data_IF_572207127348
#
_entry.id   IF_572207127348
#
_cell.length_a   1.000
_cell.length_b   1.000
_cell.length_c   1.000
_cell.angle_alpha   90.00
_cell.angle_beta   90.00
_cell.angle_gamma   90.00
#
_symmetry.space_group_name_H-M   'P 1'
#
loop_
_entity.id
_entity.type
_entity.pdbx_description
1 polymer ?
#
# COMPACT_ATOMS: atom_id res chain seq x y z
N UNK A 1 -5.59 -13.62 -30.04
CA UNK A 1 -5.05 -14.35 -29.10
C UNK A 1 -6.39 -14.63 -28.26
N UNK A 2 -6.19 -15.96 -27.65
CA UNK A 2 -7.28 -15.85 -26.70
C UNK A 2 -8.05 -14.79 -25.85
N UNK A 3 -9.04 -14.76 -25.56
CA UNK A 3 -9.88 -13.96 -24.47
C UNK A 3 -10.21 -14.95 -23.72
N UNK A 4 -9.77 -14.33 -22.25
CA UNK A 4 -10.17 -15.41 -21.17
C UNK A 4 -12.14 -15.00 -20.94
N UNK A 5 -12.47 -15.98 -20.44
CA UNK A 5 -14.42 -16.02 -20.59
C UNK A 5 -14.30 -14.82 -19.09
N UNK A 6 -15.49 -13.95 -19.33
CA UNK A 6 -15.71 -13.03 -18.93
C UNK A 6 -16.69 -13.35 -17.62
N UNK A 7 -17.30 -14.35 -18.10
CA UNK A 7 -17.55 -15.20 -16.72
C UNK A 7 -17.06 -15.52 -15.77
N UNK A 8 -15.89 -15.96 -15.94
CA UNK A 8 -14.72 -16.13 -14.59
C UNK A 8 -13.79 -14.91 -13.73
N UNK A 9 -14.16 -14.11 -14.44
CA UNK A 9 -13.45 -12.81 -14.28
C UNK A 9 -13.74 -12.53 -12.61
N UNK A 10 -14.95 -12.80 -12.21
CA UNK A 10 -15.05 -12.13 -10.45
C UNK A 10 -14.28 -13.26 -9.97
N UNK A 11 -14.07 -14.62 -10.10
CA UNK A 11 -13.44 -15.73 -9.35
C UNK A 11 -12.17 -15.44 -9.64
N UNK A 12 -11.42 -15.17 -10.93
CA UNK A 12 -10.03 -14.29 -10.92
C UNK A 12 -9.32 -13.50 -10.10
N UNK A 13 -10.15 -12.66 -10.00
CA UNK A 13 -9.87 -11.50 -8.98
C UNK A 13 -10.23 -12.19 -7.41
N UNK A 14 -11.00 -13.14 -7.19
CA UNK A 14 -11.45 -13.59 -5.99
C UNK A 14 -9.87 -14.13 -5.20
N UNK A 15 -9.18 -14.68 -6.50
CA UNK A 15 -8.10 -15.49 -6.26
C UNK A 15 -6.82 -14.71 -6.29
N UNK A 16 -6.57 -13.62 -7.09
CA UNK A 16 -5.35 -12.69 -6.94
C UNK A 16 -5.99 -11.59 -5.70
N UNK A 17 -7.05 -11.60 -5.40
CA UNK A 17 -6.94 -10.85 -4.03
C UNK A 17 -6.64 -11.80 -2.50
N UNK A 18 -7.23 -13.17 -3.10
CA UNK A 18 -6.99 -14.38 -1.87
C UNK A 18 -5.13 -14.38 -1.42
N UNK A 19 -4.28 -14.25 -2.85
CA UNK A 19 -3.10 -14.51 -3.10
C UNK A 19 -2.22 -13.18 -2.57
N UNK A 20 -3.09 -11.53 -2.11
CA UNK A 20 -2.45 -10.63 -1.53
C UNK A 20 -2.01 -9.99 -2.83
N UNK A 21 -2.39 -10.47 -4.17
CA UNK A 21 -1.58 -10.17 -5.27
C UNK A 21 -2.62 -8.01 -5.54
N UNK A 22 -3.80 -8.38 -5.50
CA UNK A 22 -4.77 -7.09 -5.74
C UNK A 22 -5.22 -7.08 -4.59
N UNK A 23 -5.41 -5.87 -3.89
CA UNK A 23 -5.90 -4.61 -3.07
C UNK A 23 -6.81 -4.09 -3.41
N UNK A 24 -8.45 -4.62 -3.25
CA UNK A 24 -9.35 -3.72 -3.48
C UNK A 24 -9.39 -2.38 -2.71
N UNK A 25 -9.55 -1.25 -3.53
CA UNK A 25 -9.84 -0.27 -2.89
C UNK A 25 -11.70 0.15 -2.39
N UNK A 26 -12.14 0.50 -1.00
CA UNK A 26 -13.11 0.63 -0.81
C UNK A 26 -14.02 1.64 -2.13
N UNK A 27 -15.03 1.38 -2.40
CA UNK A 27 -15.79 2.00 -3.15
C UNK A 27 -16.35 3.44 -3.04
N UNK A 28 -16.29 4.17 -3.66
CA UNK A 28 -16.58 5.35 -3.75
C UNK A 28 -17.98 5.47 -4.41
N UNK A 29 -19.41 6.37 -4.17
CA UNK A 29 -20.72 5.75 -4.55
C UNK A 29 -20.26 6.29 -5.94
N UNK A 30 -19.96 7.07 -6.57
CA UNK A 30 -19.70 7.59 -7.96
C UNK A 30 -18.38 6.69 -8.98
N UNK A 31 -17.52 5.96 -8.57
CA UNK A 31 -16.47 5.57 -9.07
C UNK A 31 -16.57 4.38 -9.45
N UNK A 32 -15.94 3.92 -10.18
CA UNK A 32 -15.38 2.22 -10.88
C UNK A 32 -14.61 1.66 -9.22
N UNK A 33 -15.18 0.41 -9.35
CA UNK A 33 -14.16 -0.83 -8.40
C UNK A 33 -12.97 -0.13 -8.97
N UNK A 34 -11.72 0.12 -8.01
CA UNK A 34 -10.75 0.89 -7.96
C UNK A 34 -9.73 -0.46 -6.81
N UNK A 35 -8.52 -0.58 -7.55
CA UNK A 35 -7.81 -1.50 -7.08
C UNK A 35 -6.09 -1.52 -7.27
N UNK A 36 -5.39 -1.86 -6.14
CA UNK A 36 -3.81 -1.29 -6.11
C UNK A 36 -3.60 -2.96 -6.13
N UNK A 37 -2.64 -2.63 -7.18
CA UNK A 37 -1.70 -4.25 -7.88
C UNK A 37 -0.28 -3.50 -7.23
N UNK A 38 0.12 -4.06 -5.91
CA UNK A 38 1.52 -3.32 -5.25
C UNK A 38 2.54 -3.68 -5.85
N UNK A 39 3.04 -4.45 -6.84
CA UNK A 39 4.34 -4.74 -8.17
C UNK A 39 4.14 -3.98 -8.84
N UNK A 40 2.93 -3.39 -9.05
CA UNK A 40 2.68 -2.13 -10.31
C UNK A 40 3.29 -0.57 -9.62
N UNK A 41 3.38 -0.70 -8.35
CA UNK A 41 3.82 0.86 -7.90
C UNK A 41 5.32 0.85 -8.49
N UNK A 42 5.30 2.38 -8.25
CA UNK A 42 6.24 2.67 -9.18
C UNK A 42 7.59 2.27 -7.94
N UNK A 43 8.86 2.38 -8.48
CA UNK A 43 10.14 1.94 -7.59
C UNK A 43 10.59 3.15 -7.01
N UNK A 44 10.29 4.00 -7.28
CA UNK A 44 10.60 5.62 -6.85
C UNK A 44 9.72 6.10 -5.83
N UNK A 45 10.27 6.82 -5.14
CA UNK A 45 9.80 7.27 -3.95
C UNK A 45 9.30 8.73 -4.35
N UNK A 46 7.76 8.85 -4.39
CA UNK A 46 6.99 9.64 -4.44
C UNK A 46 7.47 10.86 -4.23
N UNK A 47 7.65 12.46 -5.14
CA UNK A 47 7.99 13.38 -4.56
C UNK A 47 6.95 14.26 -3.49
N UNK A 48 5.48 14.02 -3.16
CA UNK A 48 4.83 14.26 -2.33
C UNK A 48 5.29 13.71 -0.98
N UNK A 49 5.80 13.01 -0.58
CA UNK A 49 6.42 12.31 0.58
C UNK A 49 7.30 13.48 1.24
N UNK A 50 7.89 14.09 0.24
CA UNK A 50 8.60 15.28 1.07
C UNK A 50 7.98 16.16 1.78
N UNK A 51 6.65 16.37 1.31
CA UNK A 51 5.73 17.36 2.09
C UNK A 51 5.01 16.60 3.26
N UNK A 52 4.33 15.46 2.71
CA UNK A 52 3.54 14.78 4.41
C UNK A 52 4.88 14.16 5.17
N UNK A 53 5.80 13.88 4.86
CA UNK A 53 6.86 13.34 5.88
C UNK A 53 8.06 14.76 5.20
N UNK A 54 8.02 15.57 5.85
CA UNK A 54 9.99 16.15 6.14
C UNK A 54 10.39 15.43 7.34
N UNK A 55 11.77 16.55 7.24
CA UNK A 55 12.57 15.98 8.04
C UNK A 55 12.56 16.19 8.91
N UNK A 56 11.79 17.28 9.50
CA UNK A 56 11.95 17.59 11.25
C UNK A 56 10.34 18.38 11.17
N UNK A 57 10.22 17.89 12.01
CA UNK A 57 8.71 18.69 12.84
C UNK A 57 8.93 18.75 14.58
N UNK A 58 8.96 20.39 14.64
CA UNK A 58 9.28 20.59 16.18
C UNK A 58 8.21 20.35 16.80
N UNK A 59 7.01 20.34 16.80
CA UNK A 59 5.73 19.53 17.73
C UNK A 59 5.55 18.04 17.86
N UNK A 60 6.11 17.15 17.18
CA UNK A 60 5.76 15.77 17.48
C UNK A 60 7.30 15.30 17.67
N UNK A 61 7.11 13.52 18.62
CA UNK A 61 8.18 13.25 19.32
C UNK A 61 8.03 11.95 18.42
N UNK A 62 9.09 12.22 17.32
CA UNK A 62 9.58 10.98 16.50
C UNK A 62 10.03 9.77 17.26
N UNK A 63 9.52 8.70 16.74
CA UNK A 63 10.03 7.21 17.35
C UNK A 63 10.63 6.42 16.04
N UNK A 64 11.88 6.38 15.79
CA UNK A 64 12.22 5.25 14.90
C UNK A 64 12.42 3.74 14.99
N UNK A 65 12.29 2.96 14.36
CA UNK A 65 12.57 1.47 14.26
C UNK A 65 13.50 1.00 13.44
N UNK A 66 14.52 0.56 13.29
CA UNK A 66 14.89 -0.28 12.25
C UNK A 66 14.88 -1.96 12.46
N UNK A 67 14.28 -2.94 11.34
CA UNK A 67 14.70 -4.16 11.44
C UNK A 67 15.35 -4.51 10.28
N UNK A 68 16.43 -5.59 10.72
CA UNK A 68 17.58 -5.60 9.90
C UNK A 68 17.23 -7.21 9.59
N UNK A 69 16.81 -7.74 8.44
CA UNK A 69 16.91 -9.11 7.65
C UNK A 69 18.38 -9.69 6.83
N UNK A 70 18.06 -11.02 7.21
CA UNK A 70 19.15 -11.79 6.72
C UNK A 70 19.11 -11.78 4.85
N UNK A 71 17.68 -11.65 4.89
CA UNK A 71 16.64 -11.70 3.68
C UNK A 71 15.63 -11.63 3.32
N UNK A 72 15.33 -10.29 2.55
CA UNK A 72 13.94 -9.89 2.40
C UNK A 72 13.37 -10.34 1.45
N UNK A 73 12.29 -11.54 1.50
CA UNK A 73 11.13 -12.12 0.57
C UNK A 73 10.58 -10.87 -0.26
N UNK A 74 10.57 -11.31 -1.80
CA UNK A 74 10.53 -9.93 -2.71
C UNK A 74 8.98 -9.90 -2.67
N UNK A 75 8.09 -10.55 -2.13
CA UNK A 75 6.29 -10.43 -1.55
C UNK A 75 6.64 -9.47 -0.40
N UNK A 76 7.61 -9.22 0.63
CA UNK A 76 7.61 -8.53 1.81
C UNK A 76 6.42 -7.48 1.69
N UNK A 77 6.87 -6.66 1.10
CA UNK A 77 6.06 -4.72 0.96
C UNK A 77 5.16 -5.14 0.36
N UNK A 78 4.60 -5.73 -0.79
CA UNK A 78 3.86 -6.16 -1.16
C UNK A 78 2.50 -6.74 -0.36
N UNK A 79 2.64 -7.65 0.31
CA UNK A 79 2.15 -8.24 1.66
C UNK A 79 1.80 -7.37 2.73
N UNK A 80 2.87 -6.03 3.24
CA UNK A 80 2.58 -5.00 4.16
C UNK A 80 2.00 -4.53 4.08
N UNK A 81 1.81 -3.85 2.55
CA UNK A 81 0.81 -2.96 2.27
C UNK A 81 -0.49 -3.40 2.15
N UNK A 82 -0.91 -4.71 1.70
CA UNK A 82 -2.43 -5.52 2.01
C UNK A 82 -2.65 -5.55 2.88
N UNK A 83 -1.82 -5.99 4.04
CA UNK A 83 -2.03 -5.80 5.33
C UNK A 83 -2.37 -5.27 6.45
N UNK A 84 -1.61 -3.77 5.62
CA UNK A 84 -1.82 -2.82 6.28
C UNK A 84 -3.05 -1.92 6.11
N UNK A 85 -3.56 -2.49 4.90
CA UNK A 85 -4.75 -1.58 4.49
C UNK A 85 -6.07 -2.21 5.15
N UNK A 86 -6.39 -3.28 5.48
CA UNK A 86 -6.94 -3.59 7.01
C UNK A 86 -7.34 -3.08 8.23
N UNK A 87 -6.07 -2.14 8.46
CA UNK A 87 -5.86 -1.13 9.38
C UNK A 87 -7.30 -0.46 9.39
N UNK A 88 -6.87 0.41 10.19
CA UNK A 88 -7.87 1.70 10.47
C UNK A 88 -7.31 2.95 10.28
N UNK A 89 -6.62 2.75 9.20
CA UNK A 89 -5.06 3.54 8.94
C UNK A 89 -5.56 4.35 7.43
N UNK A 90 -5.09 5.55 6.75
CA UNK A 90 -5.11 5.62 5.47
C UNK A 90 -3.75 6.11 4.88
N UNK A 91 -3.86 5.22 3.90
CA UNK A 91 -3.03 5.81 2.64
C UNK A 91 -2.10 7.13 2.50
N UNK A 92 -1.28 7.54 2.78
CA UNK A 92 -1.18 9.17 2.15
C UNK A 92 -0.17 8.50 0.95
N UNK A 93 0.58 7.53 0.73
CA UNK A 93 1.67 7.88 -0.84
C UNK A 93 2.25 6.15 -0.35
N UNK A 94 2.42 5.41 -1.58
CA UNK A 94 2.94 4.24 -1.99
C UNK A 94 3.71 4.19 -2.90
N UNK A 95 4.64 3.29 -2.56
CA UNK A 95 5.48 2.90 -3.75
C UNK A 95 6.41 1.32 -3.73
N UNK A 96 6.92 0.86 -4.48
CA UNK A 96 7.16 -0.68 -4.08
C UNK A 96 8.17 -0.87 -3.26
N UNK A 97 8.71 -0.09 -2.08
CA UNK A 97 9.16 -0.62 -1.00
C UNK A 97 8.89 0.33 0.10
N UNK A 98 7.40 0.50 0.06
CA UNK A 98 7.41 1.77 0.86
C UNK A 98 6.31 2.32 1.21
N UNK A 99 5.79 2.97 1.99
CA UNK A 99 4.48 3.37 2.11
C UNK A 99 4.56 5.08 3.59
N UNK A 100 3.89 5.14 3.15
CA UNK A 100 3.55 6.98 4.18
C UNK A 100 1.80 6.37 4.61
N UNK A 101 1.76 6.58 6.01
CA UNK A 101 0.43 5.93 6.11
C UNK A 101 0.14 6.84 7.59
N UNK A 102 -1.39 7.21 7.60
CA UNK A 102 -2.09 8.26 8.57
C UNK A 102 -2.93 7.62 9.89
N UNK A 103 -3.00 7.19 10.73
CA UNK A 103 -4.13 6.95 12.04
C UNK A 103 -4.38 8.08 12.67
N UNK A 104 -5.76 8.47 12.40
CA UNK A 104 -6.62 9.13 12.79
C UNK A 104 -5.72 10.83 12.58
N UNK A 105 -6.27 11.79 13.27
CA UNK A 105 -5.69 12.99 12.50
C UNK A 105 -3.90 13.35 12.74
N UNK A 106 -3.59 12.51 14.05
CA UNK A 106 -1.90 13.63 14.25
C UNK A 106 -1.30 12.52 13.80
N UNK A 107 -1.38 11.14 14.19
CA UNK A 107 -0.12 10.06 14.08
C UNK A 107 -0.17 9.71 12.35
N UNK A 108 1.19 9.36 11.83
CA UNK A 108 1.91 8.92 10.82
C UNK A 108 2.93 8.06 10.68
N UNK A 109 2.82 7.53 9.92
CA UNK A 109 4.51 6.79 10.00
C UNK A 109 4.69 6.36 8.47
N UNK A 110 6.20 6.46 8.47
CA UNK A 110 6.79 6.00 7.49
C UNK A 110 7.50 4.45 7.52
N UNK A 111 7.12 3.64 6.40
CA UNK A 111 7.98 2.21 6.20
C UNK A 111 8.44 1.89 5.07
N UNK A 112 9.84 2.00 5.48
CA UNK A 112 10.76 1.65 4.29
C UNK A 112 12.06 0.62 4.62
#
# INVERSE_FOLDING_TARGET
>A
EAQFPQKYHPLLLAVLENFEILLPLPKRESEPQSCIVPEFLSSDRPEIVKTIWPPFEDHLQNLNRIWEFKYLPSGFFPRLVTRTAHLPIQFQALWKTGMVIRCGEVNKALFE
#
